data_IF_317226741921
#
_entry.id   IF_317226741921
#
_cell.length_a   1.000
_cell.length_b   1.000
_cell.length_c   1.000
_cell.angle_alpha   90.00
_cell.angle_beta   90.00
_cell.angle_gamma   90.00
#
_symmetry.space_group_name_H-M   'P 1'
#
loop_
_entity.id
_entity.type
_entity.pdbx_description
1 polymer ?
#
# COMPACT_ATOMS: atom_id res chain seq x y z
N UNK A 1 -48.20 4.93 -1.94
CA UNK A 1 -47.06 3.94 -2.22
C UNK A 1 -45.88 3.98 -1.27
N UNK A 2 -45.48 3.34 -1.26
CA UNK A 2 -44.15 2.43 -0.66
C UNK A 2 -43.32 2.85 -1.12
N UNK A 3 -42.52 3.63 -1.36
CA UNK A 3 -41.03 3.84 -1.89
C UNK A 3 -40.57 2.24 -1.78
N UNK A 4 -39.73 1.84 -2.43
CA UNK A 4 -39.07 0.87 -2.03
C UNK A 4 -37.91 1.23 -0.96
N UNK A 5 -37.95 1.36 0.25
CA UNK A 5 -36.89 1.09 1.09
C UNK A 5 -35.62 0.43 0.70
N UNK A 6 -34.64 1.69 0.71
CA UNK A 6 -33.61 1.43 0.33
C UNK A 6 -32.63 0.04 1.27
N UNK A 7 -32.52 -1.01 0.48
CA UNK A 7 -32.01 -2.18 1.21
C UNK A 7 -30.52 -2.03 1.38
N UNK A 8 -30.65 -0.93 1.71
CA UNK A 8 -28.94 -0.47 2.08
C UNK A 8 -28.45 -0.99 3.83
N UNK A 9 -27.11 -1.66 3.77
CA UNK A 9 -26.73 -1.89 4.94
C UNK A 9 -26.84 -1.12 6.06
N UNK A 10 -27.25 -0.93 7.10
CA UNK A 10 -27.20 -0.16 8.45
C UNK A 10 -25.52 0.13 8.31
N UNK A 11 -24.88 1.30 9.31
CA UNK A 11 -23.40 1.06 9.55
C UNK A 11 -22.40 -0.43 10.55
N UNK A 12 -23.74 -0.57 11.53
CA UNK A 12 -23.35 -1.91 12.11
C UNK A 12 -23.60 -2.89 11.18
N UNK A 13 -23.94 -2.98 10.15
CA UNK A 13 -23.85 -4.47 9.34
C UNK A 13 -22.73 -4.09 8.49
N UNK A 14 -22.47 -3.11 8.03
CA UNK A 14 -21.24 -2.74 7.17
C UNK A 14 -20.14 -3.11 8.27
N UNK A 15 -19.88 -2.91 9.33
CA UNK A 15 -18.63 -3.35 10.77
C UNK A 15 -18.93 -4.54 10.99
N UNK A 16 -20.41 -5.47 10.98
CA UNK A 16 -20.21 -6.80 10.63
C UNK A 16 -19.31 -7.65 10.07
N UNK A 17 -20.05 -7.12 8.51
CA UNK A 17 -19.61 -7.93 7.62
C UNK A 17 -17.58 -7.25 6.99
N UNK A 18 -17.13 -6.24 7.64
CA UNK A 18 -16.15 -5.77 7.64
C UNK A 18 -15.08 -6.78 8.59
N UNK A 19 -15.34 -6.54 9.48
CA UNK A 19 -14.70 -6.92 10.76
C UNK A 19 -14.78 -8.24 11.42
N UNK A 20 -16.00 -8.32 11.84
CA UNK A 20 -16.27 -9.93 12.28
C UNK A 20 -16.51 -11.36 11.30
N UNK A 21 -17.62 -10.59 10.46
CA UNK A 21 -17.81 -12.12 9.37
C UNK A 21 -17.14 -12.74 9.04
N UNK A 22 -15.76 -12.30 8.33
CA UNK A 22 -14.55 -12.78 7.94
C UNK A 22 -13.73 -13.62 9.34
N UNK A 23 -13.75 -13.37 10.53
CA UNK A 23 -13.34 -14.77 11.41
C UNK A 23 -14.46 -15.67 11.56
N UNK A 24 -15.92 -15.72 10.87
CA UNK A 24 -16.07 -16.96 11.16
C UNK A 24 -16.00 -17.49 9.83
N UNK A 25 -15.26 -17.93 8.95
CA UNK A 25 -15.03 -18.09 8.02
C UNK A 25 -13.50 -19.14 8.44
N UNK A 26 -13.54 -20.52 8.04
CA UNK A 26 -12.46 -21.66 8.19
C UNK A 26 -11.36 -21.09 7.08
N UNK A 27 -10.25 -20.88 8.12
CA UNK A 27 -8.95 -20.17 6.88
C UNK A 27 -7.69 -20.61 7.07
N UNK A 28 -6.92 -20.82 6.65
CA UNK A 28 -5.41 -20.89 6.35
C UNK A 28 -4.92 -19.61 7.50
N UNK A 29 -4.10 -20.03 8.19
CA UNK A 29 -3.43 -18.46 8.68
C UNK A 29 -2.31 -18.56 7.63
N UNK A 30 -2.19 -17.16 7.99
CA UNK A 30 -1.50 -16.50 7.14
C UNK A 30 -0.50 -14.91 7.21
N UNK A 31 0.92 -14.87 7.33
CA UNK A 31 1.58 -14.00 8.07
C UNK A 31 1.96 -12.90 6.81
N UNK A 32 1.79 -11.86 6.80
CA UNK A 32 2.11 -10.33 6.28
C UNK A 32 3.72 -9.70 7.10
N UNK A 33 4.42 -9.50 6.75
CA UNK A 33 5.59 -8.95 6.52
C UNK A 33 5.89 -7.41 6.34
N UNK A 34 6.34 -6.09 6.79
CA UNK A 34 6.16 -5.02 6.86
C UNK A 34 7.55 -4.70 6.77
N UNK A 35 8.36 -4.05 6.17
CA UNK A 35 9.82 -3.01 5.81
C UNK A 35 9.24 -1.86 5.90
N UNK A 36 9.85 -1.20 6.51
CA UNK A 36 10.06 0.78 6.82
C UNK A 36 11.40 1.12 6.68
N UNK A 37 11.68 1.75 5.54
CA UNK A 37 13.13 2.44 4.91
C UNK A 37 12.60 3.67 5.14
N UNK A 38 13.60 4.13 5.89
CA UNK A 38 13.98 5.93 6.35
C UNK A 38 14.53 5.62 5.00
N UNK A 39 14.54 6.93 3.80
CA UNK A 39 15.32 7.51 2.67
C UNK A 39 16.25 8.73 3.21
N UNK A 40 17.10 8.22 2.75
CA UNK A 40 18.41 9.04 3.02
C UNK A 40 19.80 9.31 2.29
N UNK A 41 19.42 11.04 1.68
CA UNK A 41 20.65 11.30 0.76
C UNK A 41 21.95 11.60 1.21
N UNK A 42 22.79 10.33 1.20
CA UNK A 42 24.43 10.31 0.97
C UNK A 42 25.53 11.72 0.55
N UNK A 43 24.88 11.71 -0.28
CA UNK A 43 25.61 12.90 -0.80
C UNK A 43 25.61 14.31 0.85
N UNK A 44 26.79 14.72 0.89
CA UNK A 44 27.35 15.49 2.38
C UNK A 44 26.37 16.85 1.88
N UNK A 45 25.99 17.06 2.63
CA UNK A 45 24.97 18.50 3.18
C UNK A 45 24.24 18.79 2.01
N UNK A 46 23.66 17.71 1.51
CA UNK A 46 22.24 17.73 0.38
C UNK A 46 21.43 17.23 1.23
N UNK A 47 20.14 17.60 1.45
CA UNK A 47 18.83 17.51 1.84
C UNK A 47 18.00 15.92 1.15
N UNK A 48 17.33 15.76 1.69
CA UNK A 48 16.26 14.30 1.49
C UNK A 48 15.32 15.11 1.13
N UNK A 49 15.18 15.76 0.06
CA UNK A 49 14.29 16.21 -0.20
C UNK A 49 13.14 15.24 -1.23
N UNK A 50 12.20 16.10 -1.86
CA UNK A 50 10.85 14.91 -2.24
C UNK A 50 11.87 14.63 -4.23
N UNK A 51 12.56 15.56 -4.44
CA UNK A 51 13.34 15.22 -5.85
C UNK A 51 14.37 13.75 -5.50
N UNK A 52 14.99 14.18 -4.40
CA UNK A 52 15.77 13.10 -4.47
C UNK A 52 15.44 11.20 -3.75
N UNK A 53 14.32 11.85 -3.13
CA UNK A 53 13.24 10.33 -3.05
C UNK A 53 12.75 9.42 -3.93
N UNK A 54 12.09 11.05 -4.93
CA UNK A 54 11.70 10.17 -6.32
C UNK A 54 12.17 9.43 -7.19
N UNK A 55 13.42 10.22 -7.42
CA UNK A 55 14.83 9.69 -8.11
C UNK A 55 15.45 8.45 -7.92
N UNK A 56 15.55 8.01 -6.25
CA UNK A 56 15.49 6.86 -5.69
C UNK A 56 14.61 6.06 -5.92
N UNK A 57 13.12 6.00 -5.33
CA UNK A 57 12.23 5.53 -5.66
C UNK A 57 12.30 4.70 -7.35
N UNK A 58 12.35 5.38 -7.94
CA UNK A 58 12.40 5.26 -9.90
C UNK A 58 13.21 4.57 -10.27
N UNK A 59 14.37 4.16 -9.70
CA UNK A 59 15.31 3.82 -9.47
C UNK A 59 15.64 2.12 -8.90
N UNK A 60 15.18 2.46 -8.17
CA UNK A 60 14.24 0.82 -7.01
C UNK A 60 13.53 0.76 -7.64
N UNK A 61 12.66 0.77 -8.32
CA UNK A 61 11.55 0.15 -9.49
C UNK A 61 12.06 0.00 -10.55
N UNK A 62 13.02 -0.03 -11.03
CA UNK A 62 13.71 -0.15 -12.58
C UNK A 62 14.56 -1.68 -12.27
N UNK A 63 14.32 -2.08 -11.15
CA UNK A 63 15.28 -2.87 -10.66
C UNK A 63 14.42 -4.00 -10.29
N UNK A 64 13.26 -4.07 -9.89
CA UNK A 64 12.44 -4.81 -9.28
C UNK A 64 11.23 -5.36 -10.48
N UNK A 65 10.74 -6.03 -10.08
CA UNK A 65 9.26 -6.73 -10.69
C UNK A 65 8.16 -6.21 -10.22
N UNK A 66 7.84 -4.65 -10.02
CA UNK A 66 6.85 -4.21 -10.07
C UNK A 66 6.08 -3.38 -11.01
N UNK A 67 4.78 -3.45 -11.29
CA UNK A 67 4.68 -3.14 -12.43
C UNK A 67 3.24 -2.32 -12.69
N UNK A 68 2.44 -2.06 -11.21
CA UNK A 68 1.62 -1.88 -11.20
C UNK A 68 1.72 -0.51 -10.47
N UNK A 69 1.91 0.56 -11.25
CA UNK A 69 2.56 1.90 -10.36
C UNK A 69 1.12 3.23 -10.64
N UNK A 70 1.14 3.17 -9.26
CA UNK A 70 0.26 4.60 -9.25
C UNK A 70 0.95 5.94 -9.17
N UNK A 71 0.15 7.16 -10.10
CA UNK A 71 1.38 7.68 -9.64
C UNK A 71 0.11 9.06 -9.01
N UNK A 72 0.90 9.87 -8.28
CA UNK A 72 0.17 11.30 -8.10
C UNK A 72 -0.03 12.57 -8.98
N UNK A 73 -0.43 13.37 -9.00
CA UNK A 73 -0.77 14.53 -9.97
C UNK A 73 0.37 15.03 -10.56
N UNK A 74 1.81 14.63 -9.32
CA UNK A 74 3.02 15.33 -10.56
C UNK A 74 3.66 14.51 -10.74
N UNK A 75 3.13 13.28 -11.21
CA UNK A 75 3.79 11.73 -11.86
C UNK A 75 4.55 11.40 -11.34
N UNK A 76 4.95 11.22 -9.72
CA UNK A 76 5.63 10.65 -8.57
C UNK A 76 4.86 9.49 -8.31
N UNK A 77 5.80 8.17 -8.42
CA UNK A 77 5.07 6.94 -8.32
C UNK A 77 5.02 7.13 -6.46
N UNK A 78 3.52 6.97 -5.99
CA UNK A 78 3.53 6.60 -4.38
C UNK A 78 3.31 5.24 -4.59
N UNK A 79 2.72 4.66 -4.80
CA UNK A 79 2.61 3.10 -4.79
C UNK A 79 2.88 2.06 -6.19
N UNK A 80 3.66 0.97 -6.01
CA UNK A 80 3.86 -0.01 -6.93
C UNK A 80 3.30 -1.42 -6.23
N UNK A 81 3.01 -1.92 -7.15
CA UNK A 81 2.50 -3.76 -6.76
C UNK A 81 2.77 -4.77 -7.65
N UNK A 82 3.55 -5.69 -6.99
CA UNK A 82 3.91 -7.28 -8.08
C UNK A 82 2.72 -7.83 -8.15
N UNK A 83 2.22 -8.24 -9.11
CA UNK A 83 0.91 -8.28 -9.20
C UNK A 83 1.18 -10.09 -9.27
N UNK A 84 2.39 -10.53 -9.46
CA UNK A 84 2.42 -11.88 -9.09
C UNK A 84 2.61 -12.61 -7.57
N UNK A 85 3.45 -11.67 -6.66
CA UNK A 85 3.62 -12.07 -5.58
C UNK A 85 2.76 -11.26 -4.34
N UNK A 86 1.81 -10.42 -5.28
CA UNK A 86 1.26 -9.30 -4.12
C UNK A 86 2.10 -8.34 -3.19
N UNK A 87 3.30 -8.23 -3.59
CA UNK A 87 4.22 -7.45 -2.50
C UNK A 87 3.94 -5.98 -2.77
N UNK A 88 3.48 -4.69 -2.21
CA UNK A 88 3.36 -3.37 -2.58
C UNK A 88 4.42 -2.71 -2.15
N UNK A 89 4.83 -1.54 -3.00
CA UNK A 89 5.36 -0.43 -2.22
C UNK A 89 4.94 0.88 -2.45
N UNK A 90 5.14 1.42 -1.19
CA UNK A 90 4.42 2.25 -0.88
C UNK A 90 4.78 3.32 -0.28
N UNK A 91 4.73 4.58 0.95
CA UNK A 91 5.08 5.77 1.51
C UNK A 91 4.23 5.59 2.95
N UNK A 92 4.74 5.28 4.02
CA UNK A 92 3.76 5.77 5.71
C UNK A 92 4.69 6.87 5.55
N UNK A 93 3.39 7.79 5.57
CA UNK A 93 3.39 9.09 6.67
C UNK A 93 3.66 10.35 5.77
N UNK A 94 5.06 9.90 5.04
CA UNK A 94 5.52 10.85 4.04
C UNK A 94 6.77 10.11 3.16
N UNK A 95 6.78 10.63 2.05
CA UNK A 95 7.68 10.28 1.02
C UNK A 95 9.09 10.39 1.69
N UNK A 96 9.71 10.56 2.56
CA UNK A 96 10.82 10.47 3.13
C UNK A 96 10.78 8.46 3.91
N UNK A 97 9.85 7.95 4.19
CA UNK A 97 9.84 6.46 4.80
C UNK A 97 8.80 5.67 3.80
N UNK A 98 9.89 4.94 2.64
CA UNK A 98 9.67 3.37 2.10
C UNK A 98 8.79 2.86 2.81
N UNK A 99 7.95 2.12 2.58
CA UNK A 99 7.58 1.01 3.05
C UNK A 99 7.44 -0.83 1.93
N UNK A 100 7.46 -1.39 1.95
CA UNK A 100 7.63 -2.46 1.28
C UNK A 100 6.45 -3.52 2.20
N UNK A 101 5.21 -3.85 2.06
CA UNK A 101 4.57 -4.94 2.48
C UNK A 101 4.56 -6.30 1.19
N UNK A 102 4.94 -7.43 1.97
CA UNK A 102 5.21 -8.55 1.30
C UNK A 102 3.61 -9.32 1.15
N UNK A 103 3.29 -9.45 0.16
CA UNK A 103 2.36 -10.57 0.11
C UNK A 103 2.12 -11.56 1.19
N UNK A 104 1.14 -11.97 1.74
CA UNK A 104 0.80 -12.69 2.50
C UNK A 104 0.85 -13.93 1.90
N UNK A 105 1.59 -15.07 2.96
CA UNK A 105 2.10 -16.03 2.91
C UNK A 105 1.54 -17.27 4.18
N UNK A 106 1.31 -18.59 3.85
CA UNK A 106 1.42 -19.24 4.56
C UNK A 106 2.23 -19.88 5.95
#
# INVERSE_FOLDING_TARGET
>A
MVSSMSNQPTLSDALQARFFAPLRRKRTRRVGVELELPVWNLTPDAATDFSAVHAATEDFLSRFPFSDYVRDDEGAVYRATDPATRDELSFDCSYNTLEISFGPDE
#
